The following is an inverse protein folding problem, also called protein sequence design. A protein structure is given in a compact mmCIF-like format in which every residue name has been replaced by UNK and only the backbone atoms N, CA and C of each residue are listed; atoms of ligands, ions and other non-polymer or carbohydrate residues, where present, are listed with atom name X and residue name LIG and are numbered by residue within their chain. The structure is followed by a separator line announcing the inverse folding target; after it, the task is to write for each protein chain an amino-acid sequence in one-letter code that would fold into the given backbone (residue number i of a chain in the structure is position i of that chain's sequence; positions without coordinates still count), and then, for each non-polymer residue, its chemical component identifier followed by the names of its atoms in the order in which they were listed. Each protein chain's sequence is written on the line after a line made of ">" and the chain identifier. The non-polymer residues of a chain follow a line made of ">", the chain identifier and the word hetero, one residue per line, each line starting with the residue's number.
data_IF_060753730228
#
_entry.id   IF_060753730228
#
_cell.length_a   1.000
_cell.length_b   1.000
_cell.length_c   1.000
_cell.angle_alpha   90.00
_cell.angle_beta   90.00
_cell.angle_gamma   90.00
#
_symmetry.space_group_name_H-M   'P 1'
#
loop_
_entity.id
_entity.type
_entity.pdbx_description
1 polymer ?
#
# COMPACT_ATOMS: atom_id res chain seq x y z
N UNK A 1 4.22 20.32 11.51
CA UNK A 1 4.48 19.57 11.20
C UNK A 1 3.39 19.19 9.82
N UNK A 2 3.90 18.54 8.62
CA UNK A 2 3.99 18.51 7.54
C UNK A 2 2.93 17.47 6.98
N UNK A 3 0.92 17.20 7.18
CA UNK A 3 0.26 16.47 7.18
C UNK A 3 0.02 15.86 5.74
N UNK A 4 0.52 16.15 4.92
CA UNK A 4 0.53 16.12 3.26
C UNK A 4 0.09 14.65 3.11
N UNK A 5 0.49 13.42 3.63
CA UNK A 5 -0.40 12.33 3.30
C UNK A 5 -1.01 11.99 4.01
N UNK A 6 -1.84 12.73 4.97
CA UNK A 6 -3.01 12.55 5.59
C UNK A 6 -4.21 13.73 4.97
N UNK A 7 -3.74 14.59 4.69
CA UNK A 7 -4.43 15.37 3.81
C UNK A 7 -4.72 15.51 2.00
N UNK A 8 -3.99 14.06 1.44
CA UNK A 8 -3.78 13.47 0.51
C UNK A 8 -4.99 12.59 0.52
N UNK A 9 -4.75 11.72 1.62
CA UNK A 9 -5.72 10.43 1.58
C UNK A 9 -7.21 10.95 2.16
N UNK A 10 -6.96 11.93 2.93
CA UNK A 10 -8.68 12.50 2.79
C UNK A 10 -9.32 13.15 2.29
N UNK A 11 -8.74 13.69 0.88
CA UNK A 11 -9.29 14.18 -0.43
C UNK A 11 -8.95 14.94 -0.97
N UNK A 12 -8.10 16.22 0.30
CA UNK A 12 -8.65 17.98 0.27
C UNK A 12 -6.76 18.32 -0.28
N UNK A 13 -5.88 17.23 0.12
CA UNK A 13 -4.75 17.37 -0.03
C UNK A 13 -3.99 16.59 -1.90
N UNK A 14 -2.91 17.11 -2.09
CA UNK A 14 -2.41 16.37 -3.20
C UNK A 14 -1.07 15.75 -2.90
N UNK A 15 -0.57 14.74 -3.72
CA UNK A 15 0.78 14.15 -3.92
C UNK A 15 1.52 14.88 -4.55
N UNK A 16 3.14 14.22 -4.89
CA UNK A 16 4.19 15.30 -4.99
C UNK A 16 4.17 15.32 -6.43
N UNK A 17 2.84 14.95 -7.16
CA UNK A 17 2.91 15.31 -8.93
C UNK A 17 1.77 16.59 -8.56
N UNK A 18 0.94 16.78 -7.90
CA UNK A 18 0.09 17.41 -7.71
C UNK A 18 -1.33 17.43 -8.11
N UNK A 19 -1.35 15.67 -7.96
CA UNK A 19 -2.94 15.19 -7.90
C UNK A 19 -3.48 14.82 -6.61
N UNK A 20 -4.78 15.12 -7.10
CA UNK A 20 -5.83 14.65 -5.76
C UNK A 20 -5.84 12.93 -5.84
N UNK A 21 -6.33 12.30 -4.40
CA UNK A 21 -6.66 10.96 -4.55
C UNK A 21 -7.82 10.54 -5.44
N UNK A 22 -8.68 11.88 -6.01
CA UNK A 22 -9.52 11.33 -6.94
C UNK A 22 -8.95 11.37 -8.30
N UNK A 23 -8.71 11.73 -8.68
CA UNK A 23 -7.49 11.47 -10.15
C UNK A 23 -6.77 10.61 -9.91
N UNK A 24 -6.04 9.92 -9.17
CA UNK A 24 -5.08 8.95 -9.07
C UNK A 24 -6.42 7.60 -8.98
N UNK A 25 -7.79 7.80 -8.33
CA UNK A 25 -8.40 6.85 -8.47
C UNK A 25 -8.91 6.10 -9.31
N UNK A 26 -9.37 7.55 -10.37
CA UNK A 26 -9.83 7.79 -11.79
C UNK A 26 -8.79 7.54 -12.86
N UNK A 27 -7.41 6.42 -12.25
CA UNK A 27 -6.63 6.42 -13.43
C UNK A 27 -6.70 4.75 -14.41
N UNK A 28 -6.73 4.82 -15.55
CA UNK A 28 -6.84 3.52 -15.95
C UNK A 28 -5.67 2.58 -15.93
N UNK A 29 -6.00 1.05 -16.10
CA UNK A 29 -5.26 0.22 -15.78
C UNK A 29 -3.45 0.51 -16.63
N UNK A 30 -3.70 0.97 -17.72
CA UNK A 30 -2.58 1.12 -18.09
C UNK A 30 -1.62 2.37 -17.62
N UNK A 31 -2.44 3.21 -17.26
CA UNK A 31 -2.01 4.76 -16.27
C UNK A 31 -1.29 4.01 -14.98
N UNK A 32 -1.88 3.41 -14.07
CA UNK A 32 -1.34 2.22 -12.92
C UNK A 32 -0.30 1.70 -13.45
N UNK A 33 -0.36 1.07 -14.24
CA UNK A 33 1.24 0.07 -14.44
C UNK A 33 2.57 0.81 -14.97
N UNK A 34 2.01 2.46 -15.56
CA UNK A 34 2.94 3.08 -16.46
C UNK A 34 3.28 4.65 -15.48
N UNK A 35 2.38 4.37 -13.94
CA UNK A 35 2.76 5.75 -13.18
C UNK A 35 3.25 4.84 -11.97
N UNK A 36 4.34 5.71 -11.16
CA UNK A 36 4.77 4.62 -10.43
C UNK A 36 4.98 5.26 -8.78
N UNK A 37 4.77 6.95 -8.94
CA UNK A 37 4.85 7.57 -8.08
C UNK A 37 3.71 7.66 -6.58
N UNK A 38 2.24 7.49 -7.47
CA UNK A 38 1.36 7.58 -6.53
C UNK A 38 1.25 6.29 -5.35
N UNK A 39 1.71 5.17 -5.86
CA UNK A 39 1.49 4.14 -5.15
C UNK A 39 2.10 4.77 -3.22
N UNK A 40 3.53 5.39 -3.44
CA UNK A 40 4.23 5.59 -2.14
C UNK A 40 2.91 6.69 -1.34
N UNK A 41 2.29 7.28 -1.65
CA UNK A 41 0.74 8.26 -1.82
C UNK A 41 0.06 7.67 -1.16
N UNK A 42 -0.82 6.88 -1.74
CA UNK A 42 -1.70 5.66 -1.73
C UNK A 42 -1.24 4.84 -0.04
N UNK A 43 0.06 4.47 -0.65
CA UNK A 43 0.21 3.47 0.71
C UNK A 43 2.01 3.73 1.41
N UNK A 44 1.35 4.98 2.08
CA UNK A 44 2.72 5.34 2.71
C UNK A 44 3.33 4.36 3.73
N UNK A 45 5.02 4.75 4.20
CA UNK A 45 5.21 3.65 4.84
C UNK A 45 6.38 4.66 5.46
N UNK A 46 6.81 4.28 6.90
CA UNK A 46 8.10 5.31 7.53
C UNK A 46 9.71 4.94 6.89
N UNK A 47 9.58 3.80 6.31
CA UNK A 47 11.05 4.07 5.33
C UNK A 47 11.03 4.45 4.50
N UNK A 48 11.71 5.55 4.38
CA UNK A 48 12.13 6.62 2.89
C UNK A 48 12.12 5.09 1.25
N UNK A 49 11.87 5.95 0.58
CA UNK A 49 11.39 4.63 -0.58
C UNK A 49 13.38 4.65 -1.34
N UNK A 50 13.59 3.71 -1.35
CA UNK A 50 15.12 3.92 -2.29
C UNK A 50 15.13 3.85 -3.64
N UNK A 51 14.23 3.92 -4.50
CA UNK A 51 13.76 3.99 -5.93
C UNK A 51 12.68 5.88 -6.20
N UNK A 52 12.07 6.16 -5.53
CA UNK A 52 11.68 7.23 -5.86
C UNK A 52 12.07 8.27 -4.66
N UNK A 53 13.02 9.19 -5.40
CA UNK A 53 13.80 10.21 -4.66
C UNK A 53 12.27 11.29 -4.16
N UNK A 54 12.18 11.93 -2.86
CA UNK A 54 11.17 13.03 -2.59
C UNK A 54 10.07 12.26 -2.28
N UNK A 55 9.91 10.95 -2.33
CA UNK A 55 8.45 9.87 -1.75
C UNK A 55 8.29 10.39 -0.43
N UNK A 56 7.10 10.31 -0.07
CA UNK A 56 6.39 11.09 1.27
C UNK A 56 7.55 9.87 2.53
N UNK A 57 7.66 10.39 3.46
CA UNK A 57 7.82 9.44 4.65
C UNK A 57 6.89 8.74 5.42
N UNK A 58 6.16 8.31 5.96
CA UNK A 58 4.85 8.30 7.19
C UNK A 58 5.59 8.41 8.72
N UNK A 59 5.40 9.73 9.11
CA UNK A 59 5.93 10.59 10.67
C UNK A 59 4.66 9.02 11.24
N UNK A 60 5.07 8.99 12.47
CA UNK A 60 4.30 8.57 13.96
C UNK A 60 2.97 9.36 13.82
N UNK A 61 3.57 10.78 13.82
CA UNK A 61 1.99 11.48 13.87
C UNK A 61 1.32 11.81 13.16
N UNK A 62 1.66 11.34 11.73
CA UNK A 62 0.94 11.26 10.42
C UNK A 62 -0.08 10.20 10.59
N UNK A 63 0.58 9.16 10.78
CA UNK A 63 0.00 7.69 11.05
C UNK A 63 -0.92 7.74 11.98
N UNK A 64 -0.59 8.27 13.25
CA UNK A 64 -1.96 8.60 14.55
C UNK A 64 -3.06 9.28 13.93
N UNK A 65 -2.75 10.27 12.92
CA UNK A 65 -3.92 11.36 12.12
C UNK A 65 -4.51 10.40 11.45
N UNK A 66 -4.10 9.42 10.41
CA UNK A 66 -4.57 8.89 9.44
C UNK A 66 -5.44 7.99 9.99
N UNK A 67 -5.14 7.18 11.32
CA UNK A 67 -5.81 6.63 11.97
C UNK A 67 -7.38 7.31 12.82
N UNK A 68 -6.94 7.95 12.97
CA UNK A 68 -8.28 8.51 13.86
C UNK A 68 -9.09 9.57 12.77
N UNK A 69 -8.51 9.61 11.41
CA UNK A 69 -9.52 10.16 10.36
C UNK A 69 -10.34 9.65 9.59
N UNK A 70 -11.80 9.38 9.73
CA UNK A 70 -12.50 8.23 8.94
C UNK A 70 -11.94 8.48 7.46
N UNK A 71 -12.01 10.02 7.15
CA UNK A 71 -11.89 10.27 5.75
C UNK A 71 -10.56 10.00 5.33
N UNK A 72 -9.24 9.80 5.83
CA UNK A 72 -8.21 9.77 5.43
C UNK A 72 -7.62 8.00 5.30
N UNK A 73 -8.89 7.33 6.58
CA UNK A 73 -9.02 5.55 6.08
C UNK A 73 -10.27 5.42 4.96
N UNK A 74 -10.74 6.10 4.88
CA UNK A 74 -11.93 5.91 3.31
C UNK A 74 -10.93 5.71 2.20
N UNK A 75 -10.23 7.35 2.13
CA UNK A 75 -9.31 7.49 0.95
C UNK A 75 -8.47 5.93 0.89
N UNK A 76 -7.38 5.65 1.78
CA UNK A 76 -7.15 4.16 1.90
C UNK A 76 -7.65 3.04 1.20
N UNK A 77 -8.54 2.73 2.38
CA UNK A 77 -9.65 1.84 1.70
C UNK A 77 -9.96 1.91 -0.40
N UNK A 78 -10.41 3.22 -0.82
CA UNK A 78 -10.53 3.44 -1.57
C UNK A 78 -9.33 3.19 -3.00
N UNK A 79 -8.50 3.34 -2.53
CA UNK A 79 -6.63 3.27 -2.94
C UNK A 79 -6.46 1.37 -3.34
N UNK A 80 -7.38 0.98 -1.93
CA UNK A 80 -6.84 -0.39 -1.68
C UNK A 80 -7.80 -0.97 -2.95
N UNK A 81 -9.00 -0.55 -3.05
CA UNK A 81 -10.12 -1.24 -4.00
C UNK A 81 -9.44 -0.92 -4.94
N UNK A 82 -9.33 0.34 -5.55
CA UNK A 82 -8.28 0.55 -6.82
C UNK A 82 -7.64 -0.36 -7.45
N UNK A 83 -6.20 -0.73 -6.61
CA UNK A 83 -5.16 -1.51 -6.37
C UNK A 83 -5.73 -2.94 -6.45
N UNK A 84 -6.58 -3.35 -6.12
CA UNK A 84 -7.40 -4.70 -5.91
C UNK A 84 -8.41 -4.93 -7.44
N UNK A 85 -8.77 -3.67 -7.91
CA UNK A 85 -9.20 -3.99 -9.46
C UNK A 85 -8.35 -4.50 -10.31
N UNK A 86 -7.16 -3.67 -10.10
CA UNK A 86 -5.99 -4.02 -11.34
C UNK A 86 -5.90 -5.32 -10.99
N UNK A 87 -5.52 -5.61 -10.06
CA UNK A 87 -4.69 -6.82 -9.78
C UNK A 87 -5.35 -8.18 -10.57
N UNK A 88 -6.84 -8.01 -10.43
CA UNK A 88 -7.91 -8.80 -10.93
C UNK A 88 -8.00 -8.75 -12.15
N UNK A 89 -8.02 -7.50 -12.72
CA UNK A 89 -8.04 -7.60 -14.35
C UNK A 89 -7.10 -7.66 -15.48
N UNK A 90 -5.98 -7.60 -14.49
CA UNK A 90 -4.79 -7.94 -15.66
C UNK A 90 -3.68 -8.95 -15.05
N UNK A 91 -3.15 -9.66 -15.96
CA UNK A 91 -1.95 -10.48 -16.08
C UNK A 91 -0.70 -10.44 -16.21
N UNK A 92 -0.66 -9.15 -16.72
CA UNK A 92 1.05 -8.34 -16.84
C UNK A 92 1.98 -8.90 -15.49
N UNK A 93 1.22 -8.65 -14.04
CA UNK A 93 1.92 -9.24 -13.22
C UNK A 93 2.40 -10.45 -12.79
N UNK A 94 1.93 -11.24 -12.95
CA UNK A 94 1.51 -12.63 -12.95
C UNK A 94 2.94 -13.49 -13.50
N UNK A 95 4.05 -12.87 -13.38
CA UNK A 95 5.56 -13.24 -13.96
C UNK A 95 6.57 -13.63 -13.21
N UNK A 96 7.32 -14.43 -13.18
CA UNK A 96 8.37 -14.60 -12.33
C UNK A 96 8.92 -13.18 -11.41
N UNK A 97 9.32 -12.24 -11.91
CA UNK A 97 9.82 -10.74 -11.71
C UNK A 97 9.02 -9.41 -12.04
N UNK A 98 8.13 -9.12 -11.24
CA UNK A 98 7.33 -7.81 -12.03
C UNK A 98 7.81 -6.47 -10.65
N UNK A 99 8.33 -5.41 -11.04
CA UNK A 99 7.63 -4.43 -10.44
C UNK A 99 6.78 -4.24 -9.56
N UNK A 100 5.13 -4.57 -9.41
CA UNK A 100 4.53 -4.98 -9.00
C UNK A 100 4.48 -5.54 -7.84
N UNK A 101 5.63 -6.37 -7.71
CA UNK A 101 5.54 -7.50 -5.99
C UNK A 101 6.28 -6.74 -5.18
N UNK A 102 6.78 -5.62 -5.45
CA UNK A 102 6.94 -4.28 -4.56
C UNK A 102 6.00 -3.56 -4.10
N UNK A 103 5.32 -3.33 -4.87
CA UNK A 103 3.81 -2.71 -4.63
C UNK A 103 3.37 -3.60 -3.85
N UNK A 104 2.93 -4.52 -3.88
CA UNK A 104 1.95 -5.41 -3.26
C UNK A 104 2.62 -5.56 -1.71
N UNK A 105 3.98 -5.89 -1.91
CA UNK A 105 4.20 -5.50 -0.31
C UNK A 105 4.25 -4.40 0.27
N UNK A 106 4.01 -3.20 -0.44
CA UNK A 106 3.93 -1.65 0.42
C UNK A 106 2.58 -1.92 0.34
N UNK A 107 1.63 -2.50 -0.33
CA UNK A 107 0.10 -2.12 0.44
C UNK A 107 -0.24 -2.94 1.35
N UNK A 108 0.37 -4.32 1.56
CA UNK A 108 0.17 -5.23 2.63
C UNK A 108 0.77 -4.49 4.35
N UNK A 109 1.93 -3.76 3.88
CA UNK A 109 2.49 -3.36 4.98
C UNK A 109 1.78 -1.93 5.33
N UNK A 110 0.99 -0.83 4.62
CA UNK A 110 0.71 -0.46 4.69
C UNK A 110 -0.84 -0.34 5.25
N UNK A 111 -1.48 -1.56 4.95
CA UNK A 111 -2.85 -1.80 5.34
C UNK A 111 -3.13 -2.51 6.56
N UNK A 112 -1.91 -3.53 7.06
CA UNK A 112 -1.53 -3.56 7.97
C UNK A 112 -1.22 -2.63 9.62
N UNK A 113 -0.39 -1.68 9.19
CA UNK A 113 -0.14 -0.68 10.06
C UNK A 113 -0.97 0.21 10.19
N UNK A 114 -1.97 0.55 9.18
CA UNK A 114 -2.83 1.97 9.23
C UNK A 114 -4.34 1.14 9.97
N UNK A 115 -4.65 0.20 8.92
CA UNK A 115 -5.90 -0.29 9.05
C UNK A 115 -6.04 -1.39 10.09
N UNK A 116 -5.03 -2.09 10.17
CA UNK A 116 -5.08 -3.61 10.52
C UNK A 116 -4.63 -4.78 10.11
N UNK A 117 -4.57 -5.89 10.63
CA UNK A 117 -4.20 -7.04 9.96
C UNK A 117 -5.44 -7.80 9.42
N UNK A 118 -6.52 -7.76 9.44
CA UNK A 118 -7.77 -8.16 8.90
C UNK A 118 -7.86 -7.83 7.61
N UNK A 119 -7.53 -6.44 7.21
CA UNK A 119 -7.30 -5.73 6.13
C UNK A 119 -6.10 -6.12 4.92
N UNK A 120 -5.18 -6.11 5.58
CA UNK A 120 -3.54 -6.25 5.15
C UNK A 120 -3.80 -8.31 4.08
N UNK A 121 -4.72 -8.93 5.21
CA UNK A 121 -5.15 -10.54 4.71
C UNK A 121 -5.83 -10.94 4.18
N UNK A 122 -7.06 -9.85 3.90
CA UNK A 122 -8.51 -9.88 2.86
C UNK A 122 -7.21 -9.48 1.52
N UNK A 123 -6.74 -8.83 1.35
CA UNK A 123 -6.05 -8.25 0.10
C UNK A 123 -5.07 -9.46 -0.19
N UNK A 124 -3.98 -9.78 0.99
CA UNK A 124 -3.18 -10.99 0.19
C UNK A 124 -4.12 -11.67 -0.13
N UNK A 125 -4.88 -12.35 0.29
CA UNK A 125 -5.69 -13.56 -0.29
C UNK A 125 -6.26 -13.46 -1.90
N UNK A 126 -6.68 -12.12 -1.74
CA UNK A 126 -7.51 -11.72 -3.17
C UNK A 126 -6.14 -11.97 -4.37
N UNK A 127 -4.71 -11.42 -3.87
CA UNK A 127 -3.68 -11.55 -4.61
C UNK A 127 -3.49 -13.31 -5.10
N UNK A 128 -3.07 -13.61 -4.30
CA UNK A 128 -3.09 -14.95 -3.78
C UNK A 128 -3.74 -15.90 -4.69
N UNK A 129 -4.80 -15.93 -4.63
CA UNK A 129 -6.00 -16.75 -5.43
C UNK A 129 -5.80 -16.48 -7.37
N UNK A 130 -5.37 -15.55 -7.50
CA UNK A 130 -4.89 -15.16 -8.80
C UNK A 130 -3.79 -15.65 -9.14
N UNK A 131 -2.69 -15.51 -7.98
CA UNK A 131 -1.52 -16.27 -7.94
C UNK A 131 -1.45 -17.75 -8.26
N UNK A 132 -2.58 -18.34 -7.81
CA UNK A 132 -2.59 -19.58 -7.72
C UNK A 132 -3.61 -20.52 -8.83
N UNK A 133 -4.74 -19.18 -9.67
CA UNK A 133 -5.06 -19.45 -10.64
C UNK A 133 -4.33 -19.48 -11.93
N UNK A 134 -3.05 -18.73 -11.64
CA UNK A 134 -2.62 -18.57 -13.00
C UNK A 134 -0.97 -19.60 -12.96
N UNK A 135 -1.12 -20.78 -12.02
CA UNK A 135 -0.12 -21.39 -11.91
C UNK A 135 1.47 -21.28 -10.91
N UNK A 136 0.70 -20.28 -9.93
CA UNK A 136 2.02 -19.72 -8.95
C UNK A 136 3.21 -19.30 -10.30
N UNK A 137 3.25 -18.18 -11.12
CA UNK A 137 4.20 -17.70 -11.67
C UNK A 137 5.25 -17.11 -11.45
N UNK A 138 4.79 -16.66 -9.78
CA UNK A 138 5.50 -15.35 -8.93
C UNK A 138 6.61 -15.96 -8.30
N UNK A 139 7.73 -15.64 -8.24
CA UNK A 139 8.68 -15.72 -7.09
C UNK A 139 8.86 -16.03 -6.26
N UNK A 140 9.49 -17.40 -5.52
CA UNK A 140 9.42 -18.02 -3.74
C UNK A 140 9.64 -16.35 -3.18
N UNK A 141 10.59 -15.72 -3.42
CA UNK A 141 10.77 -14.77 -2.67
C UNK A 141 9.98 -13.99 -2.06
N UNK A 142 8.74 -12.79 -2.97
CA UNK A 142 8.32 -12.09 -2.93
C UNK A 142 7.39 -12.98 -2.62
N UNK A 143 6.57 -13.93 -2.68
CA UNK A 143 5.56 -15.08 -1.86
C UNK A 143 5.66 -15.04 -0.53
N UNK A 144 7.12 -15.00 0.15
CA UNK A 144 8.06 -15.00 1.44
C UNK A 144 7.56 -13.02 1.97
N UNK A 145 8.05 -12.29 0.85
CA UNK A 145 7.52 -10.48 1.94
C UNK A 145 6.17 -10.51 1.82
N UNK A 146 5.41 -10.66 0.81
CA UNK A 146 4.02 -10.96 1.29
C UNK A 146 3.63 -11.65 2.53
N UNK A 147 3.77 -13.06 2.54
CA UNK A 147 3.73 -13.72 4.23
C UNK A 147 3.88 -12.40 5.35
N UNK A 148 5.26 -12.31 5.15
CA UNK A 148 5.92 -11.58 6.44
C UNK A 148 5.46 -10.00 6.39
N UNK A 149 4.85 -9.47 5.45
CA UNK A 149 4.07 -8.26 5.46
C UNK A 149 2.97 -8.38 5.84
N UNK A 150 2.40 -9.81 6.06
CA UNK A 150 0.77 -9.35 6.92
C UNK A 150 0.76 -10.07 8.22
N UNK A 151 2.11 -10.60 8.55
CA UNK A 151 2.00 -11.24 9.94
C UNK A 151 3.11 -10.59 10.74
N UNK A 152 3.85 -10.06 10.14
CA UNK A 152 4.61 -8.94 11.12
C UNK A 152 3.92 -8.05 11.60
N UNK A 153 3.69 -8.16 12.83
CA UNK A 153 3.21 -7.48 14.23
C UNK A 153 4.15 -7.55 15.58
N UNK A 154 4.48 -6.21 16.13
CA UNK A 154 5.16 -6.34 16.98
C UNK A 154 6.22 -7.06 18.02
N UNK A 155 8.05 -6.04 17.95
CA UNK A 155 9.12 -5.80 18.26
C UNK A 155 8.79 -4.55 19.38
N UNK A 156 8.12 -3.44 18.71
CA UNK A 156 8.21 -2.38 19.69
C UNK A 156 7.57 -1.93 20.37
N UNK A 157 6.38 -2.19 20.63
CA UNK A 157 5.26 -1.86 21.93
C UNK A 157 5.44 -2.72 22.68
N UNK A 158 5.97 -3.62 23.08
CA UNK A 158 5.58 -4.40 24.34
C UNK A 158 6.76 -4.85 25.49
N UNK A 159 7.24 -3.46 25.19
CA UNK A 159 9.31 -3.54 25.82
C UNK A 159 9.02 -1.83 26.63
N UNK A 160 7.79 -1.05 26.77
CA UNK A 160 7.61 -0.31 27.67
C UNK A 160 6.95 -0.29 28.73
N UNK A 161 6.04 -1.59 28.73
CA UNK A 161 4.64 -1.76 29.85
C UNK A 161 5.66 -3.13 31.22
N UNK A 162 6.63 -3.71 31.11
CA UNK A 162 7.22 -4.43 32.01
C UNK A 162 8.03 -3.95 32.63
N UNK A 163 8.49 -2.23 33.16
CA UNK A 163 8.79 -2.04 34.02
C UNK A 163 8.26 -2.05 35.81
#
# INVERSE_FOLDING_TARGET
>A
MSDRIHAFLAGHGRDGAGRRLADVLAFDDARIEGVHDFIQWCFPLPEASRVVPGAPVLTQAEAEAIRADPAALDGLRAATARMARFYEATDGWLRAYDHNHLRITRILTALRDLIGRDAARDFHEAVMRRVQAAGSPVNPDSLVFWQRAVESADCARERILSS
#
